data_IF_422192294678
#
_entry.id   IF_422192294678
#
_cell.length_a   1.000
_cell.length_b   1.000
_cell.length_c   1.000
_cell.angle_alpha   90.00
_cell.angle_beta   90.00
_cell.angle_gamma   90.00
#
_symmetry.space_group_name_H-M   'P 1'
#
loop_
_entity.id
_entity.type
_entity.pdbx_description
1 polymer ?
#
# COMPACT_ATOMS: atom_id res chain seq x y z
N UNK A 1 5.81 12.71 8.04
CA UNK A 1 5.11 11.94 6.71
C UNK A 1 5.78 10.78 6.52
N UNK A 2 5.44 9.13 6.05
CA UNK A 2 6.36 8.17 6.42
C UNK A 2 6.12 7.64 4.34
N UNK A 3 7.14 7.04 3.77
CA UNK A 3 7.01 6.42 2.55
C UNK A 3 7.30 4.85 2.97
N UNK A 4 6.96 4.13 1.82
CA UNK A 4 7.06 3.16 2.00
C UNK A 4 7.24 2.57 0.18
N UNK A 5 8.18 1.91 0.37
CA UNK A 5 8.54 0.98 -1.38
C UNK A 5 7.81 -0.38 -1.11
N UNK A 6 7.71 -0.75 -2.65
CA UNK A 6 6.75 -2.06 -2.76
C UNK A 6 7.74 -3.13 -2.08
N UNK A 7 7.64 -3.33 -1.12
CA UNK A 7 8.44 -4.52 -0.06
C UNK A 7 8.06 -6.27 -1.26
N UNK A 8 8.85 -7.02 -1.47
CA UNK A 8 8.88 -8.11 -1.77
C UNK A 8 8.28 -8.60 -3.55
N UNK A 9 8.39 -7.46 -4.43
CA UNK A 9 7.66 -7.73 -5.33
C UNK A 9 9.16 -7.19 -6.85
N UNK A 10 10.00 -7.48 -6.25
CA UNK A 10 11.34 -7.62 -6.71
C UNK A 10 12.29 -8.81 -7.12
N UNK A 11 13.53 -9.02 -6.53
CA UNK A 11 14.01 -10.16 -6.69
C UNK A 11 13.51 -11.69 -6.13
N UNK A 12 12.87 -11.14 -5.44
CA UNK A 12 11.88 -12.00 -4.10
C UNK A 12 10.30 -12.88 -4.85
N UNK A 13 10.49 -12.42 -5.71
CA UNK A 13 9.03 -13.44 -6.72
C UNK A 13 7.79 -13.29 -5.85
N UNK A 14 7.84 -12.56 -4.96
CA UNK A 14 6.12 -12.34 -4.02
C UNK A 14 5.29 -11.83 -5.37
N UNK A 15 4.08 -12.35 -5.50
CA UNK A 15 3.16 -11.90 -6.47
C UNK A 15 2.44 -10.00 -6.21
N UNK A 16 2.87 -9.00 -7.38
CA UNK A 16 2.44 -7.96 -6.93
C UNK A 16 1.10 -7.42 -6.21
N UNK A 17 0.08 -8.25 -6.70
CA UNK A 17 -1.09 -8.28 -6.13
C UNK A 17 -1.30 -8.60 -4.46
N UNK A 18 -0.76 -9.67 -4.32
CA UNK A 18 -0.93 -10.12 -2.94
C UNK A 18 -0.08 -8.90 -1.99
N UNK A 19 1.06 -8.24 -2.68
CA UNK A 19 2.07 -7.36 -2.16
C UNK A 19 1.11 -6.35 -1.53
N UNK A 20 0.71 -5.81 -2.67
CA UNK A 20 -0.19 -4.56 -2.50
C UNK A 20 -1.20 -4.46 -1.63
N UNK A 21 -2.51 -5.78 -1.81
CA UNK A 21 -3.04 -6.06 -0.96
C UNK A 21 -2.84 -6.21 0.44
N UNK A 22 -1.77 -6.65 1.17
CA UNK A 22 -1.47 -6.88 2.46
C UNK A 22 -0.72 -5.30 3.04
N UNK A 23 -0.19 -4.72 2.10
CA UNK A 23 0.30 -3.68 2.42
C UNK A 23 -0.59 -2.77 2.71
N UNK A 24 -1.97 -2.46 1.75
CA UNK A 24 -2.73 -1.95 2.26
C UNK A 24 -3.55 -2.09 3.19
N UNK A 25 -3.71 -3.36 3.96
CA UNK A 25 -4.99 -3.61 4.90
C UNK A 25 -4.24 -4.16 6.24
N UNK A 26 -2.66 -4.40 6.05
CA UNK A 26 -1.87 -3.88 7.33
C UNK A 26 -2.15 -1.91 7.80
N UNK A 27 -1.95 -1.29 6.54
CA UNK A 27 -1.63 0.08 6.68
C UNK A 27 -2.93 0.76 6.96
N UNK A 28 -4.28 -0.08 6.70
CA UNK A 28 -5.85 0.39 7.24
C UNK A 28 -5.86 0.24 8.45
N UNK A 29 -5.43 -1.29 8.77
CA UNK A 29 -5.89 -1.71 10.19
C UNK A 29 -4.68 -0.90 11.17
N UNK A 30 -3.51 -0.56 10.78
CA UNK A 30 -2.55 0.22 11.97
C UNK A 30 -3.24 2.06 11.91
N UNK A 31 -3.92 2.14 11.09
CA UNK A 31 -4.15 3.44 11.25
C UNK A 31 -5.42 3.54 11.99
N UNK A 32 -6.12 2.61 12.47
CA UNK A 32 -7.40 2.42 13.20
C UNK A 32 -7.33 2.88 14.50
N UNK A 33 -5.61 2.73 15.03
CA UNK A 33 -5.35 2.97 16.71
C UNK A 33 -4.04 3.83 16.22
N UNK A 34 -3.87 4.55 15.37
CA UNK A 34 -2.21 5.40 15.24
C UNK A 34 -2.81 6.82 14.41
N UNK A 35 -3.97 6.70 13.83
CA UNK A 35 -3.91 8.15 12.76
C UNK A 35 -3.62 9.38 13.54
N UNK A 36 -3.31 9.43 15.07
CA UNK A 36 -2.75 10.73 15.37
C UNK A 36 -1.09 10.70 15.33
N UNK A 37 -0.89 9.22 15.27
CA UNK A 37 0.85 9.56 14.97
C UNK A 37 1.66 9.69 13.59
N UNK A 38 0.94 10.06 12.55
CA UNK A 38 1.17 10.44 11.39
C UNK A 38 0.28 11.01 10.06
N UNK A 39 0.49 12.05 9.65
CA UNK A 39 -0.14 12.94 9.09
C UNK A 39 -0.51 11.97 7.63
N UNK A 40 0.23 11.39 7.30
CA UNK A 40 0.47 11.10 5.61
C UNK A 40 0.79 9.28 5.59
N UNK A 41 0.90 8.55 4.98
CA UNK A 41 1.24 7.13 4.97
C UNK A 41 1.21 7.31 3.23
N UNK A 42 2.71 6.96 2.20
CA UNK A 42 3.06 6.89 1.06
C UNK A 42 3.32 5.84 0.35
N UNK A 43 2.67 5.65 -0.75
CA UNK A 43 3.09 4.30 -1.33
C UNK A 43 3.74 4.64 -2.50
N UNK A 44 5.43 4.32 -2.06
CA UNK A 44 6.49 4.43 -3.30
C UNK A 44 6.82 3.97 -4.49
N UNK A 45 5.89 3.44 -5.61
CA UNK A 45 6.04 2.67 -6.30
C UNK A 45 6.60 2.79 -7.44
N UNK A 46 7.44 2.60 -8.51
CA UNK A 46 7.87 2.58 -8.69
C UNK A 46 7.97 2.09 -10.74
N UNK A 47 7.34 0.62 -10.55
CA UNK A 47 7.12 0.15 -11.83
C UNK A 47 5.17 0.67 -12.01
N UNK A 48 5.26 0.54 -13.70
CA UNK A 48 3.85 0.83 -14.22
C UNK A 48 3.10 -0.33 -13.60
N UNK A 49 3.57 -1.43 -13.27
CA UNK A 49 2.54 -2.51 -12.81
C UNK A 49 2.06 -2.47 -11.53
N UNK A 50 2.90 -1.94 -10.76
CA UNK A 50 2.97 -1.90 -9.09
C UNK A 50 2.12 -0.65 -9.04
N UNK A 51 1.85 0.52 -9.87
CA UNK A 51 0.92 0.96 -9.43
C UNK A 51 -0.28 1.08 -9.85
N UNK A 52 -0.35 0.42 -11.55
CA UNK A 52 -2.02 -0.50 -11.66
C UNK A 52 -2.98 -1.10 -10.52
N UNK A 53 -1.55 -2.08 -9.69
CA UNK A 53 -2.23 -2.83 -8.98
C UNK A 53 -2.21 -2.52 -7.41
N UNK A 54 -1.61 -1.11 -6.95
CA UNK A 54 -2.13 -0.31 -5.58
C UNK A 54 -3.18 0.66 -6.02
N UNK A 55 -3.40 1.11 -7.20
CA UNK A 55 -4.04 2.39 -7.45
C UNK A 55 -5.68 1.52 -7.18
N UNK A 56 -6.03 0.37 -7.69
CA UNK A 56 -6.55 -0.86 -7.92
C UNK A 56 -7.73 -1.12 -6.65
N UNK A 57 -6.33 -1.17 -5.43
CA UNK A 57 -7.01 -2.18 -4.04
C UNK A 57 -6.82 -1.20 -3.20
N UNK A 58 -6.46 0.26 -3.36
CA UNK A 58 -6.19 1.49 -2.54
C UNK A 58 -7.94 1.68 -2.69
N UNK A 59 -8.55 2.09 -3.37
CA UNK A 59 -9.93 2.29 -4.05
C UNK A 59 -10.93 1.37 -3.46
N UNK A 60 -10.58 0.07 -3.12
CA UNK A 60 -11.43 -0.94 -2.50
C UNK A 60 -11.57 -0.82 -0.91
N UNK A 61 -9.94 -0.71 -0.24
CA UNK A 61 -9.82 -0.67 0.84
C UNK A 61 -10.05 0.95 1.85
N UNK A 62 -9.38 1.72 1.11
CA UNK A 62 -10.03 2.83 1.40
C UNK A 62 -11.16 3.46 0.27
N UNK A 63 -12.45 3.48 0.08
CA UNK A 63 -12.87 4.26 -0.47
C UNK A 63 -13.47 5.65 -0.27
N UNK A 64 -13.03 6.06 -1.50
CA UNK A 64 -13.38 7.86 -1.40
C UNK A 64 -15.06 7.72 -1.27
N UNK A 65 -15.62 8.72 -0.42
CA UNK A 65 -17.32 8.88 -0.45
C UNK A 65 -17.35 9.98 -1.43
#
# INVERSE_FOLDING_TARGET
>A
MQAFPCLGTGSGGYPCDNAAQVALTTTRKWLKTHKDKVDMIMFCVFKHIDFEVYYKYLNVIFPVE
#
